data_IF_752775600133
#
_entry.id   IF_752775600133
#
_cell.length_a   1.000
_cell.length_b   1.000
_cell.length_c   1.000
_cell.angle_alpha   90.00
_cell.angle_beta   90.00
_cell.angle_gamma   90.00
#
_symmetry.space_group_name_H-M   'P 1'
#
loop_
_entity.id
_entity.type
_entity.pdbx_description
1 polymer ?
#
# COMPACT_ATOMS: atom_id res chain seq x y z
N UNK A 1 20.85 3.07 51.22
CA UNK A 1 19.99 3.19 50.62
C UNK A 1 18.42 2.56 50.75
N UNK A 2 17.67 3.39 50.74
CA UNK A 2 16.16 2.98 51.14
C UNK A 2 15.41 1.89 50.39
N UNK A 3 14.72 0.90 51.03
CA UNK A 3 14.24 -0.07 50.29
C UNK A 3 13.55 0.12 49.14
N UNK A 4 13.27 0.98 49.09
CA UNK A 4 11.64 1.82 48.42
C UNK A 4 12.48 2.15 47.39
N UNK A 5 13.97 2.99 46.96
CA UNK A 5 14.73 3.73 46.29
C UNK A 5 15.28 2.69 45.73
N UNK A 6 15.47 1.42 45.55
CA UNK A 6 15.94 0.81 45.13
C UNK A 6 14.39 -0.22 44.58
N UNK A 7 13.49 0.15 44.84
CA UNK A 7 12.42 -0.63 44.22
C UNK A 7 12.15 0.55 42.97
N UNK A 8 12.54 1.60 43.40
CA UNK A 8 11.58 2.55 42.04
C UNK A 8 12.89 2.64 41.43
N UNK A 9 14.18 2.53 41.44
CA UNK A 9 15.08 2.12 40.22
C UNK A 9 14.86 0.98 39.48
N UNK A 10 14.72 -0.49 40.22
CA UNK A 10 14.47 -1.23 39.61
C UNK A 10 13.22 -1.33 38.27
N UNK A 11 12.34 -0.82 38.70
CA UNK A 11 11.14 -0.04 37.78
C UNK A 11 11.43 0.49 36.74
N UNK A 12 12.11 1.84 36.96
CA UNK A 12 13.06 2.50 35.79
C UNK A 12 13.65 1.27 34.71
N UNK A 13 14.32 0.96 35.64
CA UNK A 13 15.00 -0.29 34.24
C UNK A 13 14.26 -0.72 33.61
N UNK A 14 13.18 -1.41 34.14
CA UNK A 14 12.26 -2.50 33.74
C UNK A 14 11.56 -1.57 32.11
N UNK A 15 11.34 -0.32 32.27
CA UNK A 15 10.21 0.34 31.99
C UNK A 15 11.64 1.26 30.58
N UNK A 16 12.32 1.50 30.80
CA UNK A 16 13.52 1.53 29.73
C UNK A 16 14.00 0.38 28.89
N UNK A 17 14.05 -0.37 29.16
CA UNK A 17 14.35 -1.64 28.42
C UNK A 17 13.14 -2.27 27.31
N UNK A 18 11.87 -2.72 28.05
CA UNK A 18 10.73 -2.17 27.30
C UNK A 18 10.46 -1.22 26.20
N UNK A 19 11.03 -0.13 27.11
CA UNK A 19 10.79 1.18 25.71
C UNK A 19 11.91 1.07 24.65
N UNK A 20 12.57 0.75 24.79
CA UNK A 20 13.96 -0.08 24.02
C UNK A 20 13.58 -1.18 23.00
N UNK A 21 13.20 -2.00 23.18
CA UNK A 21 12.30 -3.03 22.34
C UNK A 21 11.37 -2.71 21.96
N UNK A 22 10.75 -1.63 22.18
CA UNK A 22 9.47 -1.49 21.13
C UNK A 22 10.19 -0.36 19.90
N UNK A 23 11.09 0.41 20.36
CA UNK A 23 11.56 1.21 19.38
C UNK A 23 12.27 0.59 18.29
N UNK A 24 13.07 -0.62 18.27
CA UNK A 24 13.86 -1.47 18.05
C UNK A 24 12.95 -2.24 17.50
N UNK A 25 11.85 -2.78 17.69
CA UNK A 25 10.63 -3.99 16.91
C UNK A 25 10.29 -2.75 16.01
N UNK A 26 9.91 -1.75 16.45
CA UNK A 26 9.35 -0.97 15.36
C UNK A 26 9.83 -0.26 14.45
N UNK A 27 11.52 0.18 14.30
CA UNK A 27 12.45 0.40 13.57
C UNK A 27 12.75 -0.76 12.64
N UNK A 28 12.31 -2.38 12.89
CA UNK A 28 12.83 -3.32 11.88
C UNK A 28 11.36 -2.73 10.83
N UNK A 29 10.17 -2.89 11.68
CA UNK A 29 8.71 -2.56 10.42
C UNK A 29 8.76 -1.61 9.74
N UNK A 30 9.86 -0.38 9.62
CA UNK A 30 9.58 0.57 9.05
C UNK A 30 10.85 0.08 7.89
N UNK A 31 11.82 -0.45 7.96
CA UNK A 31 12.98 -1.30 7.33
C UNK A 31 12.36 -1.90 6.28
N UNK A 32 11.72 -2.97 6.66
CA UNK A 32 11.55 -4.51 5.99
C UNK A 32 10.39 -3.52 4.99
N UNK A 33 9.48 -2.60 4.94
CA UNK A 33 8.47 -1.86 4.66
C UNK A 33 9.34 -1.31 3.84
N UNK A 34 10.10 -0.56 3.67
CA UNK A 34 10.76 0.84 3.03
C UNK A 34 11.68 -0.34 2.14
N UNK A 35 12.29 -1.62 2.19
CA UNK A 35 12.84 -2.13 1.32
C UNK A 35 12.42 -2.76 0.26
N UNK A 36 10.90 -3.03 0.52
CA UNK A 36 10.12 -3.52 -0.60
C UNK A 36 10.06 -2.35 -1.90
N UNK A 37 9.48 -1.26 -1.32
CA UNK A 37 9.61 -0.24 -1.87
C UNK A 37 10.51 0.30 -2.90
N UNK A 38 12.10 0.01 -2.86
CA UNK A 38 13.06 0.24 -3.26
C UNK A 38 13.60 -0.85 -4.78
N UNK A 39 12.99 -1.63 -4.89
CA UNK A 39 12.94 -2.67 -6.57
C UNK A 39 12.46 -1.83 -7.61
N UNK A 40 13.47 -1.30 -8.13
CA UNK A 40 13.13 -0.93 -9.88
C UNK A 40 12.24 -1.98 -10.22
N UNK A 41 11.32 -2.74 -10.14
CA UNK A 41 10.63 -3.51 -11.10
C UNK A 41 10.65 -2.79 -12.67
N UNK A 42 11.59 -3.24 -13.48
CA UNK A 42 11.92 -2.85 -14.77
C UNK A 42 11.02 -4.39 -15.39
N UNK A 43 9.87 -4.51 -14.88
CA UNK A 43 8.83 -5.20 -15.63
C UNK A 43 8.08 -4.47 -16.32
N UNK A 44 7.77 -4.45 -17.80
CA UNK A 44 7.13 -3.73 -18.76
C UNK A 44 6.03 -4.27 -18.71
N UNK A 45 4.57 -3.82 -17.70
CA UNK A 45 3.64 -4.22 -17.93
C UNK A 45 2.86 -3.23 -18.51
N UNK A 46 1.94 -3.73 -19.32
CA UNK A 46 1.07 -2.42 -20.06
C UNK A 46 -0.06 -2.56 -18.76
N UNK A 47 -0.73 -1.32 -18.98
CA UNK A 47 -2.41 -1.04 -18.07
C UNK A 47 -2.81 -1.95 -19.13
N UNK A 48 -4.07 -2.48 -17.97
CA UNK A 48 -5.16 -3.31 -18.61
C UNK A 48 -6.25 -2.38 -19.06
N UNK A 49 -7.04 -2.90 -20.12
CA UNK A 49 -7.64 -2.23 -20.78
C UNK A 49 -9.28 -2.42 -20.49
N UNK A 50 -10.28 -2.45 -20.37
CA UNK A 50 -11.82 -2.19 -20.20
C UNK A 50 -12.77 -1.47 -21.36
N UNK A 51 -13.35 -1.87 -21.84
CA UNK A 51 -14.06 -0.89 -23.03
C UNK A 51 -15.86 -0.86 -22.49
N UNK A 52 -16.24 -2.41 -21.54
CA UNK A 52 -17.32 -2.22 -20.75
C UNK A 52 -18.15 -2.82 -22.40
N UNK A 53 -18.02 -3.98 -22.77
CA UNK A 53 -18.68 -4.07 -23.54
C UNK A 53 -18.32 -6.16 -23.45
N UNK A 54 -19.96 -6.73 -24.33
CA UNK A 54 -19.46 -8.31 -24.08
C UNK A 54 -18.12 -8.51 -24.72
N UNK A 55 -16.99 -7.80 -25.16
CA UNK A 55 -15.97 -8.55 -25.78
C UNK A 55 -14.69 -8.60 -24.58
N UNK A 56 -15.04 -7.64 -24.20
CA UNK A 56 -14.00 -7.51 -22.84
C UNK A 56 -13.58 -9.23 -21.80
N UNK A 57 -13.02 -8.92 -21.24
CA UNK A 57 -12.58 -9.95 -19.95
C UNK A 57 -13.51 -9.80 -19.16
N UNK A 58 -13.65 -11.01 -18.46
CA UNK A 58 -14.52 -10.51 -17.32
C UNK A 58 -14.06 -9.69 -16.18
N UNK A 59 -15.09 -8.68 -15.25
CA UNK A 59 -14.71 -7.76 -14.75
C UNK A 59 -14.27 -7.89 -13.44
N UNK A 60 -14.01 -8.83 -12.91
CA UNK A 60 -13.34 -10.28 -12.19
C UNK A 60 -11.58 -9.85 -12.04
N UNK A 61 -11.62 -10.58 -13.64
CA UNK A 61 -9.95 -10.68 -14.12
C UNK A 61 -9.66 -9.50 -14.66
N UNK A 62 -9.93 -8.22 -15.36
CA UNK A 62 -9.70 -6.91 -15.08
C UNK A 62 -9.31 -6.46 -13.67
N UNK A 63 -9.98 -6.23 -12.71
CA UNK A 63 -9.65 -5.61 -11.57
C UNK A 63 -8.62 -6.51 -10.86
N UNK A 64 -8.56 -7.80 -10.92
CA UNK A 64 -7.03 -8.69 -10.36
C UNK A 64 -5.67 -8.40 -11.31
N UNK A 65 -6.20 -7.75 -12.69
CA UNK A 65 -4.81 -7.34 -13.33
C UNK A 65 -4.38 -5.71 -13.27
N UNK A 66 -5.28 -5.04 -12.94
CA UNK A 66 -5.34 -3.73 -12.31
C UNK A 66 -4.48 -3.78 -10.95
N UNK A 67 -4.89 -4.64 -9.78
CA UNK A 67 -4.31 -4.68 -9.04
C UNK A 67 -2.65 -4.67 -8.73
N UNK A 68 -2.41 -6.27 -9.66
CA UNK A 68 -1.32 -6.53 -10.01
C UNK A 68 -0.30 -5.51 -10.52
N UNK A 69 -1.08 -4.42 -11.23
CA UNK A 69 -0.49 -3.32 -12.16
C UNK A 69 0.48 -2.52 -11.45
N UNK A 70 -0.92 -1.97 -9.65
CA UNK A 70 -0.56 -0.81 -9.17
C UNK A 70 0.48 -2.32 -8.42
N UNK A 71 0.50 -3.35 -7.78
CA UNK A 71 1.42 -3.65 -6.88
C UNK A 71 2.73 -3.61 -7.61
N UNK A 72 3.02 -3.86 -8.80
CA UNK A 72 4.35 -4.00 -9.41
C UNK A 72 4.99 -2.54 -9.77
N UNK A 73 3.75 -1.51 -10.07
CA UNK A 73 4.31 0.01 -10.34
C UNK A 73 3.95 0.87 -9.06
N UNK A 74 4.19 0.19 -8.13
CA UNK A 74 3.87 0.46 -6.75
C UNK A 74 2.99 1.86 -6.60
N UNK A 75 2.00 2.14 -7.54
CA UNK A 75 0.85 3.12 -7.45
C UNK A 75 0.66 3.41 -5.85
N UNK A 76 1.10 4.52 -5.69
CA UNK A 76 0.55 5.38 -4.63
C UNK A 76 -1.53 5.53 -4.53
N UNK A 77 -2.23 5.14 -3.25
CA UNK A 77 -3.34 5.21 -3.15
C UNK A 77 -4.43 6.54 -3.58
N UNK A 78 -3.62 7.48 -3.81
CA UNK A 78 -4.13 9.04 -4.28
C UNK A 78 -4.18 8.43 -5.81
N UNK A 79 -3.18 7.99 -6.28
CA UNK A 79 -3.05 8.22 -7.70
C UNK A 79 -4.00 7.04 -8.46
N UNK A 80 -4.42 5.28 -7.93
CA UNK A 80 -5.09 4.61 -8.25
C UNK A 80 -6.50 4.95 -8.62
N UNK A 81 -6.76 6.02 -8.13
CA UNK A 81 -8.60 6.49 -9.28
C UNK A 81 -7.87 6.85 -10.33
N UNK A 82 -7.03 7.71 -10.65
CA UNK A 82 -6.76 8.24 -12.07
C UNK A 82 -5.93 7.01 -13.23
N UNK A 83 -5.45 5.92 -12.56
CA UNK A 83 -4.44 5.11 -13.49
C UNK A 83 -5.87 4.51 -13.97
N UNK A 84 -7.05 3.87 -12.90
CA UNK A 84 -8.01 3.24 -13.07
C UNK A 84 -9.03 3.77 -14.19
N UNK A 85 -9.26 5.45 -14.20
CA UNK A 85 -9.80 6.11 -15.66
C UNK A 85 -8.96 5.82 -16.51
N UNK A 86 -7.39 5.33 -16.84
CA UNK A 86 -6.89 5.74 -18.16
C UNK A 86 -7.22 4.06 -18.53
N UNK A 87 -7.40 2.95 -17.70
CA UNK A 87 -7.58 1.90 -18.19
C UNK A 87 -8.81 1.48 -18.34
N UNK A 88 -10.08 2.44 -18.38
CA UNK A 88 -11.30 2.53 -19.08
C UNK A 88 -11.33 3.06 -20.47
N UNK A 89 -12.21 2.52 -21.04
CA UNK A 89 -12.25 2.97 -22.37
C UNK A 89 -13.59 2.72 -22.90
N UNK A 90 -14.01 3.72 -24.26
CA UNK A 90 -15.46 4.03 -24.75
C UNK A 90 -16.87 4.26 -23.61
N UNK A 91 -17.45 2.86 -23.73
CA UNK A 91 -18.72 3.06 -22.87
C UNK A 91 -18.14 3.30 -21.18
N UNK A 92 -17.24 2.02 -20.64
CA UNK A 92 -17.09 2.08 -18.94
C UNK A 92 -16.08 3.80 -18.81
N UNK A 93 -15.25 4.43 -19.83
CA UNK A 93 -14.95 5.96 -19.38
C UNK A 93 -16.35 6.72 -19.28
N UNK A 94 -17.60 6.15 -20.54
CA UNK A 94 -18.43 7.67 -20.69
C UNK A 94 -18.79 7.41 -19.22
N UNK A 95 -19.16 6.59 -18.54
CA UNK A 95 -19.90 6.25 -17.70
C UNK A 95 -19.08 6.65 -16.09
N UNK A 96 -17.90 5.84 -16.10
CA UNK A 96 -17.00 6.92 -14.97
C UNK A 96 -16.37 7.90 -14.65
N UNK A 97 -16.50 8.63 -15.70
CA UNK A 97 -16.10 10.02 -16.25
C UNK A 97 -17.22 10.83 -15.78
N UNK A 98 -18.85 10.42 -15.64
CA UNK A 98 -20.55 10.96 -15.28
C UNK A 98 -20.30 11.07 -13.84
N UNK A 99 -19.90 9.91 -13.17
CA UNK A 99 -19.93 9.70 -11.72
C UNK A 99 -18.68 10.48 -10.64
N UNK A 100 -17.74 10.34 -11.59
CA UNK A 100 -16.31 11.36 -10.94
C UNK A 100 -16.39 12.61 -10.89
N UNK A 101 -17.06 13.19 -11.77
CA UNK A 101 -17.50 14.43 -11.34
C UNK A 101 -18.55 14.84 -11.19
N UNK A 102 -19.62 14.05 -10.48
CA UNK A 102 -20.96 14.58 -9.61
C UNK A 102 -20.51 14.40 -8.44
#
# INVERSE_FOLDING_TARGET
MNKIEQKYEQKIGEIEEKYTSIIQNGKKIDKENATLINIPHNTEISRPVFYGSNRDIHPKDFLNRVEEYFSIKQTYVGEKIIVIGDCLKATAHNWFSTIRFQ
#
